data_IF_730629162644
#
_entry.id   IF_730629162644
#
_cell.length_a   1.000
_cell.length_b   1.000
_cell.length_c   1.000
_cell.angle_alpha   90.00
_cell.angle_beta   90.00
_cell.angle_gamma   90.00
#
_symmetry.space_group_name_H-M   'P 1'
#
loop_
_entity.id
_entity.type
_entity.pdbx_description
1 polymer ?
#
# COMPACT_ATOMS: atom_id res chain seq x y z
N UNK A 1 -16.18 -6.87 -8.03
CA UNK A 1 -15.30 -5.87 -8.25
C UNK A 1 -14.42 -6.63 -9.71
N UNK A 2 -13.51 -5.76 -10.29
CA UNK A 2 -12.77 -6.44 -11.43
C UNK A 2 -11.97 -7.13 -11.12
N UNK A 3 -11.31 -6.88 -10.03
CA UNK A 3 -10.13 -7.95 -8.99
C UNK A 3 -10.68 -8.86 -9.28
N UNK A 4 -12.29 -9.18 -8.61
CA UNK A 4 -12.81 -10.65 -8.78
C UNK A 4 -13.10 -11.68 -9.84
N UNK A 5 -12.64 -10.44 -10.88
CA UNK A 5 -12.98 -10.87 -12.31
C UNK A 5 -12.13 -11.79 -12.70
N UNK A 6 -10.82 -11.32 -12.73
CA UNK A 6 -9.74 -11.50 -13.04
C UNK A 6 -9.02 -12.88 -11.72
N UNK A 7 -9.32 -12.84 -10.76
CA UNK A 7 -9.06 -13.42 -9.36
C UNK A 7 -9.75 -14.79 -9.04
N UNK A 8 -11.13 -14.73 -9.89
CA UNK A 8 -12.11 -16.12 -9.33
C UNK A 8 -12.82 -16.01 -7.67
N UNK A 9 -12.40 -14.59 -7.49
CA UNK A 9 -12.77 -14.54 -5.95
C UNK A 9 -14.58 -14.03 -6.21
N UNK A 10 -15.35 -14.50 -5.28
CA UNK A 10 -16.93 -14.55 -5.52
C UNK A 10 -16.86 -13.95 -4.32
N UNK A 11 -18.42 -13.23 -3.89
CA UNK A 11 -18.48 -12.63 -2.40
C UNK A 11 -18.71 -13.78 -1.36
N UNK A 12 -18.36 -14.81 -1.19
CA UNK A 12 -18.05 -16.02 -0.12
C UNK A 12 -17.45 -16.02 0.67
N UNK A 13 -17.50 -15.67 1.68
CA UNK A 13 -16.37 -15.17 3.11
C UNK A 13 -15.07 -16.67 2.91
N UNK A 14 -15.30 -17.63 2.58
CA UNK A 14 -13.99 -18.66 2.31
C UNK A 14 -13.07 -18.88 1.38
N UNK A 15 -14.12 -18.03 0.35
CA UNK A 15 -13.22 -18.32 -0.80
C UNK A 15 -11.62 -17.90 -0.92
N UNK A 16 -10.72 -18.85 -1.43
CA UNK A 16 -9.50 -18.56 -1.97
C UNK A 16 -9.66 -17.81 -3.61
N UNK A 17 -8.59 -17.39 -4.04
CA UNK A 17 -8.55 -16.80 -5.40
C UNK A 17 -8.40 -17.77 -5.92
N UNK A 18 -9.01 -18.26 -7.44
CA UNK A 18 -8.19 -19.69 -8.31
C UNK A 18 -6.92 -19.15 -8.55
N UNK A 19 -5.67 -19.66 -8.79
CA UNK A 19 -4.45 -19.49 -8.61
C UNK A 19 -4.18 -19.98 -10.31
N UNK A 20 -4.59 -20.63 -11.26
CA UNK A 20 -4.75 -20.50 -12.41
C UNK A 20 -5.57 -19.70 -12.94
N UNK A 21 -6.06 -18.62 -13.00
CA UNK A 21 -7.10 -17.16 -13.04
C UNK A 21 -6.21 -16.22 -12.85
N UNK A 22 -5.42 -16.36 -11.58
CA UNK A 22 -4.51 -15.38 -11.21
C UNK A 22 -3.72 -15.06 -11.84
N UNK A 23 -2.89 -16.51 -12.26
CA UNK A 23 -1.38 -16.59 -13.10
C UNK A 23 -1.59 -16.25 -14.68
N UNK A 24 -3.03 -16.37 -15.49
CA UNK A 24 -3.60 -15.96 -16.55
C UNK A 24 -3.89 -14.74 -16.64
N UNK A 25 -4.26 -14.06 -15.05
CA UNK A 25 -4.18 -12.99 -15.41
C UNK A 25 -3.58 -11.75 -14.66
N UNK A 26 -2.54 -12.26 -14.64
CA UNK A 26 -1.59 -11.20 -13.90
C UNK A 26 -1.32 -10.06 -13.69
N UNK A 27 -1.00 -9.69 -15.34
CA UNK A 27 -0.90 -8.09 -15.82
C UNK A 27 -1.90 -7.31 -15.70
N UNK A 28 -2.95 -7.83 -15.63
CA UNK A 28 -3.94 -6.87 -15.14
C UNK A 28 -4.42 -6.86 -13.53
N UNK A 29 -4.44 -7.71 -12.80
CA UNK A 29 -3.85 -7.90 -11.09
C UNK A 29 -3.09 -7.04 -11.02
N UNK A 30 -1.63 -6.92 -11.61
CA UNK A 30 -0.66 -6.15 -11.16
C UNK A 30 -0.87 -4.39 -11.57
N UNK A 31 -1.62 -4.54 -12.91
CA UNK A 31 -1.84 -3.40 -13.41
C UNK A 31 -2.86 -2.49 -12.05
N UNK A 32 -4.03 -3.35 -11.47
CA UNK A 32 -4.96 -2.85 -11.02
C UNK A 32 -4.12 -2.52 -9.44
N UNK A 33 -3.25 -2.93 -9.34
CA UNK A 33 -2.78 -2.70 -8.19
C UNK A 33 -1.28 -1.41 -8.16
N UNK A 34 -1.08 -1.31 -9.61
CA UNK A 34 0.11 -0.48 -9.63
C UNK A 34 -0.43 1.16 -9.87
N UNK A 35 -2.17 1.31 -10.30
CA UNK A 35 -3.11 1.90 -10.41
C UNK A 35 -3.67 2.33 -9.34
N UNK A 36 -3.81 1.67 -8.17
CA UNK A 36 -4.46 2.06 -6.72
C UNK A 36 -3.32 2.43 -6.02
N UNK A 37 -2.10 2.29 -6.14
CA UNK A 37 -1.09 3.11 -5.78
C UNK A 37 -0.78 4.46 -5.85
N UNK A 38 -0.67 4.41 -7.50
CA UNK A 38 -0.96 5.47 -8.64
C UNK A 38 -1.96 6.77 -7.80
N UNK A 39 -3.06 6.41 -7.35
CA UNK A 39 -4.27 7.19 -6.86
C UNK A 39 -4.12 7.16 -5.50
N UNK A 40 -3.54 6.30 -4.20
CA UNK A 40 -2.90 6.69 -3.01
C UNK A 40 -2.08 8.08 -3.18
N UNK A 41 -1.17 7.78 -3.65
CA UNK A 41 0.18 8.97 -3.60
C UNK A 41 -0.62 10.58 -4.65
N UNK A 42 -1.37 10.41 -5.19
CA UNK A 42 -2.22 11.64 -5.73
C UNK A 42 -2.22 12.72 -5.16
N UNK A 43 -2.43 13.90 -5.03
CA UNK A 43 -2.80 15.35 -4.34
C UNK A 43 -4.32 15.07 -4.01
N UNK A 44 -4.63 14.89 -5.78
CA UNK A 44 -5.79 15.14 -5.62
C UNK A 44 -6.92 14.79 -5.16
N UNK A 45 -6.73 13.09 -4.89
CA UNK A 45 -7.29 12.19 -4.10
C UNK A 45 -7.64 12.25 -2.51
N UNK A 46 -8.87 12.66 -2.26
CA UNK A 46 -9.43 13.35 -1.04
C UNK A 46 -8.78 11.91 0.09
N UNK A 47 -9.06 12.38 1.67
CA UNK A 47 -8.59 11.46 2.51
C UNK A 47 -9.46 10.19 2.63
N UNK A 48 -10.51 10.64 2.50
CA UNK A 48 -11.60 9.25 2.65
C UNK A 48 -10.80 8.60 1.43
N UNK A 49 -11.34 8.72 0.20
CA UNK A 49 -10.71 8.04 -0.72
C UNK A 49 -9.71 7.10 -0.89
N UNK A 50 -8.88 7.79 -0.24
CA UNK A 50 -7.40 7.22 -0.05
C UNK A 50 -7.31 6.12 1.20
N UNK A 51 -7.87 6.18 2.29
CA UNK A 51 -8.38 5.53 2.92
C UNK A 51 -9.08 4.20 2.53
N UNK A 52 -10.23 4.36 1.45
CA UNK A 52 -11.23 3.17 1.36
C UNK A 52 -9.98 2.19 -0.06
N UNK A 53 -9.11 3.01 -0.94
CA UNK A 53 -8.19 2.59 -1.07
C UNK A 53 -6.97 1.75 -0.87
N UNK A 54 -6.45 2.21 0.31
CA UNK A 54 -5.47 1.73 1.30
C UNK A 54 -6.38 0.05 1.95
N UNK A 55 -7.68 0.38 2.71
CA UNK A 55 -8.07 -0.82 2.76
C UNK A 55 -8.63 -1.22 2.18
N UNK A 56 -8.86 -1.33 0.80
CA UNK A 56 -8.93 -2.20 -0.08
C UNK A 56 -7.66 -3.31 -0.16
N UNK A 57 -6.38 -2.57 -1.08
CA UNK A 57 -5.15 -3.53 -0.78
C UNK A 57 -5.06 -4.51 0.85
N UNK A 58 -5.21 -3.51 1.93
CA UNK A 58 -5.08 -4.64 3.15
C UNK A 58 -6.02 -5.68 2.79
N UNK A 59 -7.19 -5.89 2.79
CA UNK A 59 -8.58 -6.90 2.48
C UNK A 59 -8.24 -7.65 1.56
N UNK A 60 -7.04 -7.94 0.86
CA UNK A 60 -6.81 -8.64 -0.38
C UNK A 60 -5.49 -8.62 -0.78
N UNK A 61 -4.50 -8.35 0.41
CA UNK A 61 -2.86 -9.24 0.83
C UNK A 61 -3.06 -10.24 0.96
N UNK A 62 -3.55 -11.04 1.55
CA UNK A 62 -3.40 -12.23 2.45
C UNK A 62 -3.54 -13.27 1.55
N UNK A 63 -3.71 -12.92 0.11
CA UNK A 63 -4.18 -13.93 -0.71
C UNK A 63 -2.93 -13.90 -1.75
N UNK A 64 -2.22 -15.47 -1.10
CA UNK A 64 -0.98 -15.82 -1.89
C UNK A 64 -0.86 -15.70 -3.24
N UNK A 65 -2.47 -16.30 -3.72
CA UNK A 65 -2.41 -16.61 -5.02
C UNK A 65 -2.65 -14.94 -5.70
N UNK A 66 -2.89 -13.66 -5.43
CA UNK A 66 -2.52 -12.53 -5.79
C UNK A 66 -1.37 -12.25 -6.03
N UNK A 67 -0.05 -12.82 -5.12
CA UNK A 67 1.00 -12.02 -4.74
C UNK A 67 0.95 -10.58 -4.30
N UNK A 68 0.46 -9.65 -4.06
CA UNK A 68 0.35 -8.50 -3.82
C UNK A 68 1.28 -8.02 -2.60
N UNK A 69 1.54 -8.59 -1.85
CA UNK A 69 2.69 -8.34 -0.58
C UNK A 69 3.93 -8.15 -1.01
N UNK A 70 4.41 -9.15 -2.18
CA UNK A 70 5.94 -8.81 -2.82
C UNK A 70 5.27 -7.77 -4.27
N UNK A 71 4.65 -7.46 -4.36
CA UNK A 71 4.01 -6.51 -5.74
C UNK A 71 4.24 -5.42 -4.68
N UNK A 72 3.59 -5.47 -4.29
CA UNK A 72 3.91 -3.79 -3.51
C UNK A 72 5.19 -3.70 -3.22
N UNK A 73 6.38 -4.25 -2.57
CA UNK A 73 7.86 -3.64 -2.87
C UNK A 73 8.41 -3.56 -4.10
N UNK A 74 7.98 -4.86 -5.08
CA UNK A 74 8.49 -3.88 -6.57
C UNK A 74 7.91 -2.67 -6.85
N UNK A 75 6.71 -2.28 -6.81
CA UNK A 75 5.93 -1.38 -7.07
C UNK A 75 6.34 0.09 -6.55
N UNK A 76 7.68 0.14 -5.70
CA UNK A 76 7.58 1.48 -4.54
C UNK A 76 6.28 1.62 -3.70
N UNK A 77 5.78 0.76 -3.52
CA UNK A 77 4.68 0.56 -2.33
C UNK A 77 4.49 1.12 -1.14
N UNK A 78 5.68 0.39 -0.68
CA UNK A 78 6.23 0.90 0.82
C UNK A 78 6.50 2.52 1.17
N UNK A 79 7.13 3.14 -0.45
CA UNK A 79 7.69 4.68 0.08
C UNK A 79 6.14 5.48 -0.04
N UNK A 80 5.35 5.31 -0.79
CA UNK A 80 4.00 6.16 -1.00
C UNK A 80 3.30 5.42 0.39
N UNK A 81 3.38 4.72 0.74
CA UNK A 81 2.73 4.23 2.27
C UNK A 81 2.99 5.01 3.28
N UNK A 82 4.51 4.93 3.40
CA UNK A 82 5.69 5.75 3.98
C UNK A 82 5.26 7.51 3.92
N UNK A 83 4.91 8.00 3.08
CA UNK A 83 4.66 8.93 2.78
C UNK A 83 3.30 9.68 3.26
N UNK A 84 2.78 8.40 3.01
CA UNK A 84 0.51 9.11 3.89
C UNK A 84 1.25 8.89 4.98
N UNK A 85 2.31 8.26 5.65
CA UNK A 85 2.02 8.03 7.23
C UNK A 85 2.48 8.64 7.65
N UNK A 86 3.29 10.06 6.85
CA UNK A 86 4.05 10.95 7.29
C UNK A 86 3.52 11.97 7.03
N UNK A 87 2.21 12.27 6.66
CA UNK A 87 1.57 13.72 6.91
C UNK A 87 1.07 13.79 8.74
N UNK A 88 1.21 14.96 8.64
CA UNK A 88 0.91 15.54 9.96
C UNK A 88 -0.01 16.64 10.45
N UNK A 89 -0.22 16.75 11.38
CA UNK A 89 -1.82 18.04 11.97
C UNK A 89 -1.19 19.65 11.27
N UNK A 90 0.14 20.00 11.22
CA UNK A 90 0.71 20.88 10.43
C UNK A 90 0.28 20.99 9.13
N UNK A 91 -0.52 21.92 8.78
CA UNK A 91 -0.81 22.23 7.66
C UNK A 91 0.51 23.03 6.63
N UNK A 92 1.85 23.50 7.07
CA UNK A 92 2.89 23.39 6.62
C UNK A 92 3.81 22.24 6.32
N UNK A 93 3.40 20.93 6.90
CA UNK A 93 4.03 19.79 6.32
C UNK A 93 3.19 18.81 5.44
N UNK A 94 1.94 19.36 5.32
CA UNK A 94 1.22 18.34 3.90
C UNK A 94 1.54 18.61 2.51
N UNK A 95 1.76 17.11 1.90
CA UNK A 95 1.26 17.33 0.37
C UNK A 95 -0.09 16.38 0.24
N UNK A 96 -0.59 16.08 0.58
CA UNK A 96 -1.64 15.12 0.78
C UNK A 96 -2.53 15.85 1.34
N UNK A 97 -3.88 15.40 1.07
CA UNK A 97 -5.29 15.18 1.79
C UNK A 97 -5.34 14.01 2.68
N UNK A 98 -6.17 14.04 4.25
CA UNK A 98 -5.90 12.82 4.90
C UNK A 98 -7.37 13.06 6.12
N UNK A 99 -7.33 11.93 6.77
CA UNK A 99 -8.41 12.10 7.29
C UNK A 99 -7.53 11.60 8.51
N UNK A 100 -8.57 11.81 10.16
CA UNK A 100 -7.80 11.23 11.30
C UNK A 100 -8.07 9.86 11.69
N UNK A 101 -7.62 9.39 10.78
CA UNK A 101 -7.87 7.78 10.80
C UNK A 101 -6.73 7.26 9.52
N UNK A 102 -6.45 8.12 8.68
CA UNK A 102 -4.93 7.40 7.75
C UNK A 102 -4.26 7.11 8.17
N UNK A 103 -3.56 8.06 8.86
CA UNK A 103 -1.89 6.87 9.80
C UNK A 103 -2.66 5.37 10.36
N UNK A 104 -3.56 5.59 11.06
CA UNK A 104 -4.22 4.13 11.38
C UNK A 104 -4.04 2.92 10.34
N UNK A 105 -5.02 3.58 9.78
CA UNK A 105 -5.17 2.60 8.44
C UNK A 105 -4.06 2.05 7.68
N UNK A 106 -3.02 3.10 7.67
CA UNK A 106 -1.80 3.23 6.41
C UNK A 106 -0.88 1.93 7.47
N UNK A 107 -0.92 1.93 8.71
CA UNK A 107 0.07 1.27 9.92
C UNK A 107 -0.45 0.08 9.58
N UNK A 108 -1.64 -0.20 9.66
CA UNK A 108 -2.18 -1.50 9.34
C UNK A 108 -2.07 -2.14 8.41
N UNK A 109 -2.18 -1.41 7.06
CA UNK A 109 -1.68 -1.83 5.63
C UNK A 109 -0.30 -2.25 5.69
N UNK A 110 0.70 -1.59 6.16
CA UNK A 110 1.95 -1.83 6.23
C UNK A 110 2.33 -3.58 7.41
N UNK A 111 1.67 -3.42 8.08
CA UNK A 111 1.64 -4.46 9.36
C UNK A 111 1.35 -5.63 8.05
N UNK A 112 -0.24 -5.78 7.59
CA UNK A 112 0.06 -6.53 6.42
C UNK A 112 0.82 -7.19 5.02
N UNK A 113 1.21 -6.25 5.38
CA UNK A 113 2.20 -6.40 4.02
C UNK A 113 3.47 -6.90 4.73
N UNK A 114 3.90 -7.19 5.89
CA UNK A 114 5.20 -7.49 6.56
C UNK A 114 4.75 -9.00 6.94
N UNK A 115 3.42 -9.02 7.56
CA UNK A 115 2.85 -10.51 7.63
C UNK A 115 2.65 -11.42 6.73
N UNK A 116 2.70 -10.70 5.41
CA UNK A 116 2.60 -11.76 4.22
C UNK A 116 3.68 -12.23 3.04
N UNK A 117 4.97 -10.88 3.59
CA UNK A 117 6.14 -11.59 2.26
C UNK A 117 6.74 -12.71 3.53
N UNK A 118 7.49 -13.63 2.32
CA UNK A 118 8.20 -14.62 2.34
C UNK A 118 9.39 -14.15 3.22
N UNK A 119 10.07 -15.18 4.05
CA UNK A 119 11.40 -14.60 4.77
C UNK A 119 12.32 -13.80 4.09
N UNK A 120 12.57 -14.22 2.70
CA UNK A 120 13.99 -13.66 1.86
C UNK A 120 12.87 -12.60 1.54
N UNK A 121 11.81 -11.83 1.28
CA UNK A 121 11.74 -10.43 0.80
C UNK A 121 11.69 -9.44 2.18
N UNK A 122 11.33 -10.20 3.28
CA UNK A 122 11.63 -9.05 4.55
C UNK A 122 12.59 -8.21 4.51
N UNK A 123 13.85 -8.93 4.15
CA UNK A 123 14.73 -8.42 4.22
C UNK A 123 14.78 -7.11 3.38
N UNK A 124 14.43 -6.85 1.80
CA UNK A 124 13.59 -5.63 1.28
C UNK A 124 13.24 -4.94 1.68
N UNK A 125 11.87 -5.60 2.75
CA UNK A 125 10.97 -4.57 2.95
C UNK A 125 11.56 -3.88 4.03
N UNK A 126 12.66 -4.00 5.03
CA UNK A 126 12.79 -3.89 6.12
C UNK A 126 14.22 -2.43 5.30
N UNK A 127 15.21 -2.65 4.19
CA UNK A 127 15.70 -1.98 3.13
C UNK A 127 15.30 -0.84 3.31
N UNK A 128 14.06 -0.62 2.16
CA UNK A 128 13.11 0.19 1.80
C UNK A 128 12.83 1.06 3.13
N UNK A 129 12.12 0.76 4.16
CA UNK A 129 11.71 1.40 4.99
C UNK A 129 13.18 2.20 5.55
N UNK A 130 14.63 1.36 5.89
CA UNK A 130 15.40 2.36 6.50
C UNK A 130 16.21 3.08 5.67
N UNK A 131 15.88 2.81 4.30
CA UNK A 131 16.63 4.19 3.13
C UNK A 131 15.83 4.99 3.46
N UNK A 132 14.32 4.90 2.95
CA UNK A 132 13.11 5.67 3.12
C UNK A 132 13.55 6.69 4.71
N UNK A 133 13.95 6.48 6.08
CA UNK A 133 14.08 7.19 7.02
C UNK A 133 15.17 7.64 7.20
N UNK A 134 16.03 6.96 6.12
CA UNK A 134 17.72 7.82 6.38
C UNK A 134 17.54 9.17 5.19
N UNK A 135 16.88 9.17 3.99
CA UNK A 135 16.58 9.93 3.44
C UNK A 135 15.91 11.14 3.58
N UNK A 136 14.56 11.35 4.71
CA UNK A 136 14.12 11.89 5.72
C UNK A 136 14.96 12.76 7.05
N UNK A 137 15.62 12.08 7.21
CA UNK A 137 16.77 12.79 8.22
C UNK A 137 17.87 12.63 7.49
N UNK A 138 18.31 12.87 6.11
CA UNK A 138 19.28 13.95 5.64
C UNK A 138 18.76 15.02 5.19
N UNK A 139 17.35 14.96 5.16
CA UNK A 139 16.79 16.37 4.94
C UNK A 139 16.90 17.76 5.84
N UNK A 140 17.84 18.57 5.36
CA UNK A 140 18.16 19.69 6.06
C UNK A 140 16.99 20.81 6.27
N UNK A 141 15.63 20.08 6.03
CA UNK A 141 14.58 20.74 6.15
C UNK A 141 14.32 21.29 7.90
N UNK A 142 14.69 22.48 8.10
CA UNK A 142 14.26 22.77 9.54
C UNK A 142 12.92 23.73 9.28
N UNK A 143 12.19 23.46 8.58
CA UNK A 143 10.73 23.92 8.55
C UNK A 143 9.84 23.16 9.53
N UNK A 144 9.76 22.16 10.40
CA UNK A 144 9.09 21.53 11.13
C UNK A 144 9.06 21.21 12.67
N UNK A 145 10.16 22.02 12.61
CA UNK A 145 10.28 22.47 14.43
C UNK A 145 9.67 23.66 14.67
N UNK A 146 8.74 23.12 14.86
CA UNK A 146 8.09 24.42 15.94
C UNK A 146 7.12 22.98 17.10
#
# INVERSE_FOLDING_TARGET
TILKTYSGLNDEPDLIPDEALCKKHKKEIDRILSCLLNKIGNETTTGIARDALIKFITRNIHYTALHWAKQLLEFGGLEILMEVASQCQSEYCNSLDYTSSTQTITSVCLAKIDENLDENDKEEFFDIINEFIRAELQTTDVGCHV
#
